data_IF_062720784468
#
_entry.id   IF_062720784468
#
_cell.length_a   1.000
_cell.length_b   1.000
_cell.length_c   1.000
_cell.angle_alpha   90.00
_cell.angle_beta   90.00
_cell.angle_gamma   90.00
#
_symmetry.space_group_name_H-M   'P 1'
#
loop_
_entity.id
_entity.type
_entity.pdbx_description
1 polymer ?
#
# COMPACT_ATOMS: atom_id res chain seq x y z
N UNK A 1 -9.29 -11.59 32.12
CA UNK A 1 -9.29 -12.72 30.66
C UNK A 1 -8.13 -13.80 30.09
N UNK A 2 -8.86 -15.00 29.53
CA UNK A 2 -7.73 -15.84 29.40
C UNK A 2 -6.93 -16.02 28.57
N UNK A 3 -5.26 -16.03 28.43
CA UNK A 3 -4.67 -16.02 26.99
C UNK A 3 -5.26 -17.10 25.90
N UNK A 4 -5.49 -18.02 26.21
CA UNK A 4 -6.14 -19.61 25.43
C UNK A 4 -7.36 -18.66 24.94
N UNK A 5 -8.17 -18.15 25.31
CA UNK A 5 -9.59 -17.12 24.56
C UNK A 5 -9.27 -16.20 23.39
N UNK A 6 -7.94 -15.98 23.79
CA UNK A 6 -7.41 -15.18 22.63
C UNK A 6 -6.76 -16.03 21.44
N UNK A 7 -5.84 -16.98 21.74
CA UNK A 7 -5.78 -17.87 20.92
C UNK A 7 -6.54 -17.85 19.96
N UNK A 8 -7.66 -19.23 20.64
CA UNK A 8 -9.09 -19.45 20.03
C UNK A 8 -9.73 -19.05 18.91
N UNK A 9 -9.59 -17.02 19.45
CA UNK A 9 -10.43 -16.49 18.52
C UNK A 9 -9.56 -16.22 17.51
N UNK A 10 -8.11 -15.71 17.50
CA UNK A 10 -7.18 -15.73 16.26
C UNK A 10 -7.18 -16.83 15.10
N UNK A 11 -7.38 -18.29 15.95
CA UNK A 11 -7.31 -19.33 15.05
C UNK A 11 -8.90 -19.14 14.33
N UNK A 12 -9.89 -19.18 15.18
CA UNK A 12 -11.16 -18.61 14.29
C UNK A 12 -11.16 -17.33 13.43
N UNK A 13 -10.60 -16.62 13.30
CA UNK A 13 -10.38 -15.75 12.31
C UNK A 13 -9.65 -15.77 11.70
N UNK A 14 -8.29 -16.83 11.34
CA UNK A 14 -7.56 -17.25 10.59
C UNK A 14 -9.04 -17.92 9.47
N UNK A 15 -9.33 -18.73 10.37
CA UNK A 15 -9.74 -20.35 9.46
C UNK A 15 -11.38 -19.89 9.35
N UNK A 16 -12.12 -19.24 9.32
CA UNK A 16 -13.47 -19.07 9.58
C UNK A 16 -13.76 -17.66 8.79
N UNK A 17 -13.54 -17.02 9.64
CA UNK A 17 -13.40 -15.45 8.83
C UNK A 17 -12.09 -14.93 7.61
N UNK A 18 -11.31 -15.79 7.30
CA UNK A 18 -10.20 -15.75 6.46
C UNK A 18 -9.78 -14.57 6.31
N UNK A 19 -9.59 -13.90 7.85
CA UNK A 19 -9.20 -12.53 8.10
C UNK A 19 -7.30 -12.46 7.06
N UNK A 20 -7.10 -11.78 6.80
CA UNK A 20 -5.57 -11.47 6.80
C UNK A 20 -4.69 -10.97 7.46
N UNK A 21 -3.33 -11.70 7.16
CA UNK A 21 -2.06 -12.52 8.25
C UNK A 21 -2.15 -10.38 8.77
N UNK A 22 -2.05 -9.39 7.91
CA UNK A 22 -1.67 -8.37 8.73
C UNK A 22 -3.14 -8.06 9.96
N UNK A 23 -4.05 -8.39 9.32
CA UNK A 23 -5.03 -7.94 10.53
C UNK A 23 -4.99 -8.63 11.49
N UNK A 24 -4.42 -10.03 11.72
CA UNK A 24 -4.76 -10.89 12.52
C UNK A 24 -3.42 -10.47 13.18
N UNK A 25 -2.33 -10.28 13.11
CA UNK A 25 -0.97 -9.25 14.04
C UNK A 25 -1.83 -8.24 14.58
N UNK A 26 -2.53 -7.44 13.82
CA UNK A 26 -3.07 -5.87 14.72
C UNK A 26 -4.16 -6.37 15.62
N UNK A 27 -4.99 -7.41 15.34
CA UNK A 27 -5.68 -8.11 16.48
C UNK A 27 -5.18 -8.68 17.29
N UNK A 28 -4.03 -8.96 17.54
CA UNK A 28 -3.12 -10.18 18.50
C UNK A 28 -2.38 -8.85 19.22
N UNK A 29 -1.70 -8.01 18.54
CA UNK A 29 -1.42 -6.92 19.39
C UNK A 29 -1.90 -6.30 20.27
N UNK A 30 -3.47 -6.01 19.81
CA UNK A 30 -3.85 -5.06 20.48
C UNK A 30 -4.75 -6.10 21.53
N UNK A 31 -5.37 -6.87 21.31
CA UNK A 31 -5.48 -7.87 22.33
C UNK A 31 -4.67 -8.73 23.61
N UNK A 32 -3.54 -8.23 23.15
CA UNK A 32 -2.81 -8.99 24.00
C UNK A 32 -1.85 -7.64 24.73
N UNK A 33 -2.39 -6.29 24.37
CA UNK A 33 -1.91 -4.95 25.34
C UNK A 33 -3.21 -4.81 26.22
N UNK A 34 -4.12 -5.47 25.98
CA UNK A 34 -5.63 -5.18 26.92
C UNK A 34 -4.99 -6.55 27.52
N UNK A 35 -4.70 -7.52 27.56
CA UNK A 35 -4.25 -8.44 28.57
C UNK A 35 -3.66 -8.31 29.44
N UNK A 36 -2.64 -7.43 29.30
CA UNK A 36 -1.04 -7.26 29.58
C UNK A 36 -1.93 -5.93 30.56
N UNK A 37 -2.57 -5.60 30.25
CA UNK A 37 -2.76 -4.20 31.05
C UNK A 37 -3.44 -4.58 32.95
N UNK A 38 -3.68 -3.75 33.72
CA UNK A 38 -3.85 -4.01 34.79
C UNK A 38 -5.50 -3.12 35.09
N UNK A 39 -6.10 -3.37 34.03
CA UNK A 39 -7.60 -3.24 33.85
C UNK A 39 -8.53 -4.38 33.77
N UNK A 40 -9.14 -4.46 34.82
CA UNK A 40 -10.11 -5.62 34.80
C UNK A 40 -11.76 -6.02 34.13
N UNK A 41 -11.75 -4.63 33.25
CA UNK A 41 -12.82 -4.36 32.16
C UNK A 41 -12.71 -3.44 31.35
N UNK A 42 -13.09 -3.46 30.29
CA UNK A 42 -13.23 -3.03 28.99
C UNK A 42 -13.03 -1.36 28.71
N UNK A 43 -13.92 -1.35 29.90
CA UNK A 43 -14.38 0.39 30.17
C UNK A 43 -13.00 1.14 30.43
N UNK A 44 -12.99 0.84 32.06
CA UNK A 44 -11.73 1.21 32.43
C UNK A 44 -10.54 1.44 31.60
N UNK A 45 -10.12 0.35 30.70
CA UNK A 45 -9.45 0.53 30.14
C UNK A 45 -9.70 1.65 28.35
N UNK A 46 -10.49 1.25 27.73
CA UNK A 46 -11.00 2.54 26.58
C UNK A 46 -10.74 3.97 27.80
N UNK A 47 -11.27 3.77 28.80
CA UNK A 47 -10.99 5.65 29.77
C UNK A 47 -9.34 5.65 29.40
N UNK A 48 -9.00 5.05 29.54
CA UNK A 48 -7.05 5.23 30.06
C UNK A 48 -6.82 5.42 28.89
N UNK A 49 -6.90 4.88 27.93
CA UNK A 49 -7.14 4.75 26.28
C UNK A 49 -7.28 5.89 26.12
N UNK A 50 -8.21 6.29 25.98
CA UNK A 50 -8.66 7.86 25.80
C UNK A 50 -7.70 9.39 26.47
N UNK A 51 -7.53 9.17 27.07
CA UNK A 51 -6.66 9.61 28.48
C UNK A 51 -5.11 9.89 27.76
N UNK A 52 -4.62 8.21 27.08
CA UNK A 52 -3.28 8.65 26.74
C UNK A 52 -3.57 9.33 25.11
N UNK A 53 -2.30 9.70 24.83
CA UNK A 53 -1.57 10.88 24.02
C UNK A 53 -1.81 9.75 22.45
N UNK A 54 -2.74 8.79 22.38
CA UNK A 54 -2.08 8.20 21.10
C UNK A 54 -3.29 8.50 20.10
N UNK A 55 -3.03 8.51 18.38
CA UNK A 55 -3.89 8.85 17.77
C UNK A 55 -5.28 8.13 17.25
N UNK A 56 -6.52 8.84 17.20
CA UNK A 56 -7.83 8.62 16.99
C UNK A 56 -7.50 7.05 16.44
N UNK A 57 -7.35 7.36 14.93
CA UNK A 57 -7.59 6.04 14.22
C UNK A 57 -7.46 4.94 14.96
N UNK A 58 -5.89 4.99 15.76
CA UNK A 58 -5.18 3.43 16.68
C UNK A 58 -6.19 3.27 17.41
N UNK A 59 -7.05 3.98 18.27
CA UNK A 59 -7.93 4.09 19.70
C UNK A 59 -9.42 3.29 18.67
N UNK A 60 -9.39 4.25 17.80
CA UNK A 60 -10.96 3.45 16.66
C UNK A 60 -10.75 1.80 16.27
N UNK A 61 -9.60 1.77 16.05
CA UNK A 61 -9.04 0.09 15.53
C UNK A 61 -9.26 -0.81 16.73
N UNK A 62 -8.20 -0.01 17.98
CA UNK A 62 -8.36 -0.88 18.95
C UNK A 62 -9.73 -1.17 19.69
N UNK A 63 -10.60 -0.39 19.74
CA UNK A 63 -11.83 -0.17 20.02
C UNK A 63 -12.67 -1.10 19.31
N UNK A 64 -12.75 -1.35 18.14
CA UNK A 64 -13.38 -2.22 16.99
C UNK A 64 -13.04 -3.64 16.99
N UNK A 65 -11.41 -3.69 17.62
CA UNK A 65 -11.10 -5.46 17.68
C UNK A 65 -11.07 -5.51 19.00
N UNK A 66 -11.60 -5.13 19.84
CA UNK A 66 -12.25 -5.53 21.19
C UNK A 66 -13.53 -5.76 21.10
N UNK A 67 -14.13 -5.07 20.15
CA UNK A 67 -15.76 -5.34 20.12
C UNK A 67 -16.00 -6.51 19.34
N UNK A 68 -15.34 -6.64 18.56
CA UNK A 68 -15.50 -7.66 17.66
C UNK A 68 -14.90 -8.97 18.09
N UNK A 69 -14.20 -9.20 19.28
CA UNK A 69 -13.41 -10.18 19.92
C UNK A 69 -14.85 -10.16 21.04
N UNK A 70 -15.54 -9.40 22.04
CA UNK A 70 -16.51 -10.01 22.45
C UNK A 70 -17.67 -10.30 22.16
N UNK A 71 -17.97 -9.55 20.85
CA UNK A 71 -19.26 -10.10 20.04
C UNK A 71 -18.72 -11.74 19.51
N UNK A 72 -17.36 -12.29 19.54
CA UNK A 72 -17.03 -14.07 19.51
C UNK A 72 -17.21 -13.94 20.86
N UNK A 73 -16.66 -13.84 21.87
CA UNK A 73 -17.06 -14.50 23.08
C UNK A 73 -18.58 -14.92 23.24
N UNK A 74 -19.12 -13.83 23.43
CA UNK A 74 -20.94 -14.00 23.81
C UNK A 74 -21.32 -15.10 22.54
N UNK A 75 -21.12 -14.91 21.23
CA UNK A 75 -21.45 -15.99 20.29
C UNK A 75 -21.25 -17.51 20.85
N UNK A 76 -19.95 -17.48 21.48
CA UNK A 76 -19.60 -18.83 21.91
C UNK A 76 -20.50 -19.30 23.17
N UNK A 77 -21.27 -18.51 23.80
CA UNK A 77 -21.38 -18.25 25.11
C UNK A 77 -20.68 -18.43 26.54
N UNK A 78 -19.54 -17.59 26.09
CA UNK A 78 -18.43 -17.39 27.43
C UNK A 78 -19.07 -16.50 27.88
N UNK A 79 -19.56 -15.45 27.71
CA UNK A 79 -20.38 -14.10 28.24
C UNK A 79 -21.66 -14.38 27.93
N UNK A 80 -22.63 -13.77 29.15
CA UNK A 80 -23.97 -13.26 28.63
C UNK A 80 -24.22 -12.12 28.03
N UNK A 81 -23.25 -11.05 28.22
CA UNK A 81 -23.77 -9.82 27.54
C UNK A 81 -22.55 -9.16 26.88
N UNK A 82 -22.08 -8.71 25.93
CA UNK A 82 -20.92 -7.60 25.41
C UNK A 82 -21.18 -6.35 26.20
N UNK A 83 -20.16 -5.94 26.42
CA UNK A 83 -19.80 -4.94 27.61
C UNK A 83 -20.31 -3.13 26.49
N UNK A 84 -19.55 -3.81 25.04
CA UNK A 84 -20.05 -2.80 24.14
C UNK A 84 -21.42 -2.20 23.49
N UNK A 85 -22.64 -3.15 24.36
CA UNK A 85 -23.70 -2.65 23.95
C UNK A 85 -24.04 -1.63 24.68
N UNK A 86 -23.01 -1.09 25.44
CA UNK A 86 -24.11 -0.10 26.28
C UNK A 86 -23.18 1.09 26.62
N UNK A 87 -22.01 0.94 25.63
CA UNK A 87 -20.91 2.09 25.92
C UNK A 87 -20.81 2.74 24.35
N UNK A 88 -20.80 3.70 24.16
CA UNK A 88 -21.07 4.62 22.59
C UNK A 88 -19.93 5.26 22.59
N UNK A 89 -18.95 5.37 21.56
CA UNK A 89 -17.73 5.81 21.20
C UNK A 89 -18.16 6.72 19.93
N UNK A 90 -17.97 8.23 20.11
CA UNK A 90 -18.20 9.03 19.61
C UNK A 90 -16.85 10.07 19.65
N UNK A 91 -15.74 9.12 18.11
CA UNK A 91 -14.61 10.02 17.73
C UNK A 91 -14.60 10.92 16.64
N UNK A 92 -14.34 12.21 16.67
CA UNK A 92 -14.26 12.79 15.85
C UNK A 92 -13.00 12.68 14.36
N UNK A 93 -13.46 12.30 13.45
CA UNK A 93 -12.67 12.06 12.50
C UNK A 93 -12.14 13.57 11.90
N UNK A 94 -10.75 13.86 12.22
CA UNK A 94 -10.18 14.59 11.49
C UNK A 94 -9.82 14.53 9.95
N UNK A 95 -10.19 15.23 8.93
CA UNK A 95 -9.92 14.68 7.78
C UNK A 95 -9.08 15.25 7.31
N UNK A 96 -7.82 14.59 7.55
CA UNK A 96 -6.66 14.97 7.47
C UNK A 96 -6.35 15.10 5.58
N UNK A 97 -6.10 15.76 5.05
CA UNK A 97 -5.71 16.27 3.63
C UNK A 97 -4.87 14.83 3.72
N UNK A 98 -4.90 14.80 2.01
CA UNK A 98 -3.93 13.22 1.50
C UNK A 98 -2.63 14.06 1.66
N UNK A 99 -1.93 13.61 2.49
CA UNK A 99 -0.23 14.29 1.65
C UNK A 99 0.60 13.90 0.77
N UNK A 100 0.47 14.82 -0.26
CA UNK A 100 0.98 14.49 -1.73
C UNK A 100 3.00 14.91 -1.64
N UNK A 101 3.70 14.46 -2.31
CA UNK A 101 4.98 15.30 -2.99
C UNK A 101 4.84 16.38 -3.79
N UNK A 102 6.07 17.35 -3.10
CA UNK A 102 5.59 18.77 -4.10
C UNK A 102 6.63 18.09 -5.70
N UNK A 103 6.13 18.89 -6.38
CA UNK A 103 6.66 18.24 -7.68
C UNK A 103 8.13 18.61 -8.07
N UNK A 104 8.72 19.90 -7.21
CA UNK A 104 10.09 20.01 -7.39
C UNK A 104 10.74 18.71 -6.57
N UNK A 105 10.07 18.16 -5.15
CA UNK A 105 11.32 17.30 -4.77
C UNK A 105 11.43 15.69 -5.25
N UNK A 106 9.99 15.37 -6.16
CA UNK A 106 9.44 14.54 -7.09
C UNK A 106 10.90 14.43 -8.40
N UNK A 107 10.72 15.76 -8.52
CA UNK A 107 12.00 16.16 -9.88
C UNK A 107 13.22 15.53 -9.28
N UNK A 108 13.73 16.46 -8.23
CA UNK A 108 14.93 15.87 -7.48
C UNK A 108 15.13 14.42 -7.23
N UNK A 109 14.05 13.76 -6.40
CA UNK A 109 14.09 12.23 -6.68
C UNK A 109 14.91 11.52 -7.87
N UNK A 110 14.08 11.65 -8.40
CA UNK A 110 14.30 11.15 -10.26
C UNK A 110 16.07 11.72 -10.65
N UNK A 111 16.39 12.98 -10.61
CA UNK A 111 17.71 13.67 -10.76
C UNK A 111 18.58 12.75 -10.43
N UNK A 112 18.39 12.37 -8.41
CA UNK A 112 19.32 11.41 -8.09
C UNK A 112 19.15 10.05 -8.37
N UNK A 113 18.18 9.53 -8.59
CA UNK A 113 18.17 8.36 -9.03
C UNK A 113 18.76 7.60 -10.50
N UNK A 114 18.43 8.36 -11.31
CA UNK A 114 19.09 8.82 -12.63
C UNK A 114 21.00 9.16 -12.23
N UNK A 115 21.34 9.99 -11.83
CA UNK A 115 23.07 10.06 -11.55
C UNK A 115 23.12 8.95 -10.65
N UNK A 116 22.81 8.06 -10.29
CA UNK A 116 22.90 6.41 -9.08
C UNK A 116 23.53 5.54 -10.10
N UNK A 117 22.25 5.28 -11.25
CA UNK A 117 22.33 4.65 -12.30
C UNK A 117 23.55 4.95 -12.96
N UNK A 118 23.95 5.81 -13.62
CA UNK A 118 24.93 6.88 -14.40
C UNK A 118 26.36 6.30 -13.72
N UNK A 119 26.39 6.71 -12.26
CA UNK A 119 27.43 7.10 -11.79
C UNK A 119 28.08 5.17 -10.94
N UNK A 120 26.86 4.09 -10.99
CA UNK A 120 27.45 2.75 -11.22
C UNK A 120 28.85 2.27 -11.05
N UNK A 121 29.24 1.50 -10.47
CA UNK A 121 31.02 1.32 -10.84
C UNK A 121 31.06 0.11 -11.57
N UNK A 122 29.64 -0.92 -10.50
CA UNK A 122 29.98 -2.37 -11.20
C UNK A 122 28.59 -2.84 -11.32
N UNK A 123 28.30 -3.75 -11.69
CA UNK A 123 27.11 -4.30 -12.12
C UNK A 123 25.79 -4.80 -11.60
N UNK A 124 26.41 -5.06 -10.07
CA UNK A 124 25.74 -5.28 -8.91
C UNK A 124 25.16 -4.16 -8.56
N UNK A 125 26.22 -2.66 -8.54
CA UNK A 125 25.29 -1.40 -8.05
C UNK A 125 24.70 -1.08 -8.84
N UNK A 126 25.13 -0.67 -10.39
CA UNK A 126 23.72 -0.56 -11.51
C UNK A 126 22.78 -1.02 -11.53
N UNK A 127 22.56 -2.77 -10.94
CA UNK A 127 21.19 -3.47 -11.04
C UNK A 127 20.81 -3.33 -10.14
N UNK A 128 21.12 -2.81 -8.73
CA UNK A 128 20.45 -2.40 -7.42
C UNK A 128 19.84 -0.75 -7.44
N UNK A 129 20.59 0.07 -8.39
CA UNK A 129 20.14 1.46 -8.96
C UNK A 129 19.42 2.29 -9.69
N UNK A 130 18.97 0.64 -10.65
CA UNK A 130 18.48 0.70 -12.18
C UNK A 130 16.90 -0.01 -11.09
N UNK A 131 16.77 -1.33 -10.29
CA UNK A 131 15.79 -1.49 -9.15
C UNK A 131 14.84 -0.60 -8.68
N UNK A 132 15.73 0.26 -7.94
CA UNK A 132 15.67 1.69 -7.40
C UNK A 132 14.40 2.25 -7.95
N UNK A 133 15.18 2.91 -9.30
CA UNK A 133 14.29 3.65 -10.02
C UNK A 133 13.42 3.09 -10.38
N UNK A 134 13.69 1.96 -11.14
CA UNK A 134 11.91 1.28 -11.31
C UNK A 134 10.99 1.29 -10.71
N UNK A 135 11.03 0.76 -9.49
CA UNK A 135 10.25 1.07 -7.90
C UNK A 135 9.45 2.22 -7.86
N UNK A 136 10.63 3.26 -8.04
CA UNK A 136 9.82 5.02 -7.66
C UNK A 136 9.22 4.98 -9.12
N UNK A 137 9.65 4.88 -10.33
CA UNK A 137 8.76 4.69 -11.44
C UNK A 137 7.94 4.16 -11.54
N UNK A 138 7.14 2.75 -11.58
CA UNK A 138 6.20 2.39 -10.96
C UNK A 138 5.36 2.83 -10.38
N UNK A 139 5.64 3.33 -8.93
CA UNK A 139 4.70 3.85 -7.56
C UNK A 139 3.98 5.07 -8.44
N UNK A 140 4.87 5.99 -8.92
CA UNK A 140 4.33 7.22 -9.29
C UNK A 140 3.65 7.31 -11.11
N UNK A 141 4.12 6.35 -11.67
CA UNK A 141 3.18 5.95 -12.89
C UNK A 141 2.03 5.05 -13.19
N UNK A 142 2.05 4.33 -11.84
CA UNK A 142 0.89 3.38 -11.47
C UNK A 142 -0.07 4.25 -10.60
N UNK A 143 0.39 4.52 -9.67
CA UNK A 143 -0.28 5.12 -8.51
C UNK A 143 -0.45 3.36 -7.70
N UNK A 144 0.44 2.77 -8.32
CA UNK A 144 0.16 0.94 -7.68
C UNK A 144 0.29 1.47 -5.86
N UNK A 145 -0.39 -0.02 -5.51
CA UNK A 145 0.00 -0.33 -3.48
C UNK A 145 1.23 -0.74 -3.73
N UNK A 146 2.22 -0.61 -2.76
CA UNK A 146 3.33 -1.13 -2.26
C UNK A 146 3.00 -2.50 -1.99
N UNK A 147 2.10 -3.13 -1.56
CA UNK A 147 2.02 -5.04 -1.24
C UNK A 147 1.78 -5.16 -2.92
N UNK A 148 0.80 -4.57 -3.40
CA UNK A 148 0.71 -5.31 -4.79
C UNK A 148 2.20 -4.92 -5.72
N UNK A 149 2.75 -4.11 -5.91
CA UNK A 149 4.06 -3.74 -6.13
C UNK A 149 5.13 -5.21 -5.85
N UNK A 150 5.42 -5.40 -4.94
CA UNK A 150 6.23 -6.36 -4.11
C UNK A 150 5.67 -7.72 -4.82
N UNK A 151 4.29 -7.73 -4.80
CA UNK A 151 3.75 -8.92 -5.74
C UNK A 151 3.60 -9.47 -7.23
N UNK A 152 4.14 -8.11 -7.72
CA UNK A 152 3.95 -8.65 -9.22
C UNK A 152 5.02 -9.99 -9.72
N UNK A 153 4.54 -11.00 -10.40
CA UNK A 153 5.13 -11.62 -10.87
C UNK A 153 5.29 -11.47 -12.81
N UNK A 154 6.44 -12.14 -12.85
CA UNK A 154 6.94 -12.29 -14.05
C UNK A 154 6.08 -12.31 -14.99
N UNK A 155 4.83 -13.34 -15.56
CA UNK A 155 3.84 -13.71 -15.98
C UNK A 155 2.53 -12.77 -15.90
N UNK A 156 2.55 -12.06 -14.78
CA UNK A 156 1.62 -10.54 -14.84
C UNK A 156 1.88 -9.43 -15.87
N UNK A 157 3.41 -9.89 -16.32
CA UNK A 157 3.26 -8.14 -17.44
C UNK A 157 3.27 -9.01 -18.66
N UNK A 158 2.65 -7.73 -19.64
CA UNK A 158 2.65 -8.23 -20.51
C UNK A 158 3.37 -7.07 -21.63
N UNK A 159 4.71 -7.16 -22.11
CA UNK A 159 5.52 -6.31 -22.98
C UNK A 159 4.77 -5.64 -24.05
N UNK A 160 3.77 -6.44 -24.53
CA UNK A 160 3.43 -6.47 -26.13
C UNK A 160 2.64 -5.35 -25.90
N UNK A 161 1.58 -5.38 -25.06
CA UNK A 161 0.57 -4.55 -24.69
C UNK A 161 0.90 -3.46 -23.69
N UNK A 162 1.95 -3.31 -22.73
CA UNK A 162 2.66 -2.62 -22.58
C UNK A 162 1.85 -2.72 -20.73
N UNK A 163 0.95 -4.05 -20.31
CA UNK A 163 0.36 -3.76 -19.45
C UNK A 163 1.09 -4.69 -18.07
N UNK A 164 0.45 -4.85 -16.89
CA UNK A 164 0.83 -5.04 -15.50
C UNK A 164 -0.62 -5.76 -15.03
N UNK A 165 -1.06 -6.66 -15.16
CA UNK A 165 -1.91 -7.41 -13.91
C UNK A 165 -1.81 -7.58 -12.50
N UNK A 166 -2.85 -7.01 -12.06
CA UNK A 166 -2.90 -6.59 -10.41
C UNK A 166 -3.24 -7.37 -9.87
N UNK A 167 -3.37 -8.06 -8.58
CA UNK A 167 -4.31 -8.62 -7.87
C UNK A 167 -4.49 -7.71 -6.31
N UNK A 168 -5.50 -7.04 -6.40
CA UNK A 168 -5.25 -6.57 -4.98
C UNK A 168 -5.96 -7.22 -4.06
N UNK A 169 -6.40 -6.35 -2.81
CA UNK A 169 -7.12 -6.87 -1.60
C UNK A 169 -8.66 -7.46 -1.85
N UNK A 170 -8.92 -8.81 -1.34
CA UNK A 170 -9.89 -9.14 -1.76
C UNK A 170 -10.12 -10.43 -3.32
N UNK A 171 -8.75 -10.20 -3.91
CA UNK A 171 -8.69 -11.05 -5.10
C UNK A 171 -9.42 -10.18 -6.10
N UNK A 172 -9.39 -8.57 -6.11
CA UNK A 172 -9.69 -8.36 -6.74
C UNK A 172 -9.01 -7.74 -8.12
N UNK A 173 -8.81 -8.08 -9.17
CA UNK A 173 -7.92 -7.81 -10.33
C UNK A 173 -8.49 -6.57 -11.03
N UNK A 174 -7.31 -6.23 -11.50
CA UNK A 174 -6.99 -4.87 -12.85
C UNK A 174 -6.18 -4.93 -13.65
N UNK A 175 -6.03 -4.50 -14.68
CA UNK A 175 -5.03 -4.52 -15.57
C UNK A 175 -4.43 -2.70 -15.50
N UNK A 176 -3.15 -2.65 -15.19
CA UNK A 176 -2.62 -0.92 -15.32
C UNK A 176 -1.67 -1.01 -16.49
N UNK A 177 -2.03 -0.06 -17.14
CA UNK A 177 -1.11 0.17 -18.17
C UNK A 177 -0.12 1.18 -18.47
N UNK A 178 0.87 0.99 -19.03
CA UNK A 178 2.46 1.75 -18.62
C UNK A 178 2.11 2.95 -19.85
N UNK A 179 1.87 3.81 -19.53
CA UNK A 179 1.37 5.27 -20.23
C UNK A 179 3.00 5.54 -20.72
N UNK A 180 3.82 5.52 -19.71
CA UNK A 180 5.43 6.31 -19.78
C UNK A 180 6.14 5.33 -20.64
N UNK A 181 6.92 5.97 -21.61
CA UNK A 181 7.58 5.15 -21.98
C UNK A 181 9.45 4.89 -21.68
N UNK A 182 9.45 5.90 -20.90
CA UNK A 182 10.90 5.51 -20.03
C UNK A 182 10.56 4.79 -19.03
N UNK A 183 9.34 4.41 -17.95
CA UNK A 183 9.49 3.45 -17.45
C UNK A 183 9.15 2.44 -18.24
N UNK A 184 8.64 2.35 -18.99
CA UNK A 184 8.35 1.11 -19.98
C UNK A 184 9.64 0.18 -20.35
N UNK A 185 10.42 1.18 -20.80
CA UNK A 185 11.78 0.78 -21.45
C UNK A 185 12.60 0.15 -20.26
N UNK A 186 12.68 1.01 -19.02
CA UNK A 186 13.67 0.52 -17.89
C UNK A 186 12.84 -0.64 -17.26
N UNK A 187 11.63 -1.13 -17.34
CA UNK A 187 10.99 -2.19 -17.01
C UNK A 187 11.66 -3.75 -18.11
N UNK A 188 11.41 -2.86 -19.09
CA UNK A 188 11.88 -4.35 -20.36
C UNK A 188 13.19 -4.61 -19.83
N UNK A 189 14.31 -3.58 -20.25
CA UNK A 189 15.65 -3.66 -19.53
C UNK A 189 16.13 -4.31 -18.33
N UNK A 190 15.12 -4.25 -17.44
CA UNK A 190 15.81 -5.06 -16.39
C UNK A 190 15.15 -6.06 -16.10
N UNK A 191 13.77 -6.67 -16.42
CA UNK A 191 13.38 -7.89 -16.83
C UNK A 191 14.34 -9.00 -17.86
N UNK A 192 14.88 -8.43 -18.92
CA UNK A 192 15.95 -9.13 -19.45
C UNK A 192 17.07 -9.35 -18.86
N UNK A 193 17.69 -8.36 -18.12
CA UNK A 193 19.47 -8.34 -17.10
C UNK A 193 18.77 -9.40 -16.15
N UNK A 194 17.46 -9.36 -15.46
CA UNK A 194 17.36 -10.16 -14.27
C UNK A 194 16.55 -11.37 -14.28
N UNK A 195 16.21 -11.50 -15.49
CA UNK A 195 15.63 -13.16 -15.48
C UNK A 195 16.10 -13.99 -15.29
N UNK A 196 15.50 -14.84 -14.43
CA UNK A 196 16.38 -15.92 -13.89
C UNK A 196 14.91 -17.03 -13.83
N UNK A 197 15.47 -18.39 -14.76
CA UNK A 197 14.41 -19.08 -14.41
C UNK A 197 13.99 -20.07 -13.04
N UNK A 198 14.60 -19.52 -12.11
CA UNK A 198 14.16 -19.63 -10.51
C UNK A 198 13.32 -18.67 -9.93
N UNK A 199 13.14 -17.72 -10.46
CA UNK A 199 12.16 -16.52 -10.20
C UNK A 199 11.29 -16.18 -10.64
N UNK A 200 10.04 -16.17 -10.38
CA UNK A 200 8.87 -15.78 -10.19
C UNK A 200 8.40 -14.65 -10.07
N UNK A 201 9.25 -13.75 -9.51
CA UNK A 201 8.86 -12.33 -8.91
C UNK A 201 9.52 -10.90 -9.65
N UNK A 202 8.84 -9.80 -9.96
CA UNK A 202 9.68 -8.77 -10.63
C UNK A 202 11.12 -8.16 -9.89
N UNK A 203 10.23 -8.59 -8.80
CA UNK A 203 11.44 -7.92 -7.55
C UNK A 203 11.67 -8.76 -6.59
N UNK A 204 12.83 -9.83 -6.42
CA UNK A 204 12.92 -10.70 -5.94
C UNK A 204 13.23 -10.31 -4.56
N UNK A 205 13.08 -10.96 -3.18
CA UNK A 205 14.16 -10.68 -2.24
C UNK A 205 15.21 -11.37 -2.13
N UNK A 206 15.88 -11.48 -0.98
CA UNK A 206 17.33 -11.88 -0.30
C UNK A 206 17.39 -13.46 -1.02
N UNK A 207 16.13 -14.21 -0.99
CA UNK A 207 15.99 -15.53 -1.34
C UNK A 207 15.09 -15.17 -2.24
N UNK A 208 15.61 -15.86 -3.48
CA UNK A 208 14.92 -15.80 -4.87
C UNK A 208 13.18 -16.55 -4.54
N UNK A 209 12.90 -17.41 -4.07
CA UNK A 209 11.52 -17.34 -3.87
C UNK A 209 10.59 -16.82 -3.36
N UNK A 210 10.96 -15.76 -2.47
CA UNK A 210 10.00 -14.97 -1.96
C UNK A 210 10.05 -13.41 -2.62
N UNK A 211 9.16 -12.40 -2.57
CA UNK A 211 8.49 -11.10 -3.00
C UNK A 211 10.00 -10.47 -2.06
N UNK A 212 10.71 -9.21 -3.04
CA UNK A 212 10.83 -8.02 -2.02
C UNK A 212 10.06 -7.16 -0.98
N UNK A 213 10.50 -7.44 0.54
CA UNK A 213 9.10 -7.10 1.10
C UNK A 213 9.05 -5.66 1.11
N UNK A 214 7.55 -5.44 1.54
CA UNK A 214 7.18 -3.47 1.60
C UNK A 214 8.11 -2.89 2.69
N UNK A 215 8.79 -3.54 4.16
CA UNK A 215 9.78 -2.80 4.37
C UNK A 215 11.09 -2.86 3.41
N UNK A 216 11.63 -3.53 2.84
CA UNK A 216 12.62 -2.79 1.74
C UNK A 216 12.36 -1.77 0.79
N UNK A 217 11.53 -1.84 0.29
CA UNK A 217 10.62 -0.82 -0.50
C UNK A 217 11.12 0.49 0.47
N UNK A 218 10.32 0.62 1.44
CA UNK A 218 10.21 1.46 2.46
C UNK A 218 11.85 1.81 2.70
N UNK A 219 12.30 1.23 3.39
CA UNK A 219 13.87 1.69 3.35
C UNK A 219 14.44 2.37 1.91
N UNK A 220 14.24 1.92 1.06
CA UNK A 220 15.28 2.11 -0.13
C UNK A 220 14.44 3.86 -0.22
N UNK A 221 13.05 4.04 0.01
CA UNK A 221 12.13 5.01 -0.05
C UNK A 221 13.28 6.30 0.64
N UNK A 222 13.42 5.65 2.28
CA UNK A 222 13.87 6.92 3.01
C UNK A 222 15.13 7.12 3.13
N UNK A 223 16.17 6.04 2.13
CA UNK A 223 17.56 6.17 1.82
C UNK A 223 17.51 7.32 1.22
N UNK A 224 16.33 7.25 0.19
CA UNK A 224 16.81 8.25 -1.19
C UNK A 224 16.25 9.82 -0.36
N UNK A 225 15.34 9.76 -0.05
CA UNK A 225 14.80 10.87 1.35
C UNK A 225 16.27 11.57 1.97
N UNK A 226 16.99 10.82 2.79
CA UNK A 226 18.07 11.10 3.18
C UNK A 226 19.01 11.94 2.73
N UNK A 227 19.53 10.90 1.62
CA UNK A 227 21.00 11.39 0.96
C UNK A 227 20.29 12.56 0.31
N UNK A 228 19.33 12.72 -0.50
CA UNK A 228 18.51 13.77 -0.89
C UNK A 228 18.68 15.27 -0.11
N UNK A 229 18.81 15.19 1.52
CA UNK A 229 18.67 16.15 2.39
C UNK A 229 16.90 16.78 2.60
N UNK A 230 16.48 15.82 2.03
CA UNK A 230 15.08 15.68 2.08
C UNK A 230 14.54 16.48 3.83
N UNK A 231 13.89 16.93 4.43
CA UNK A 231 13.27 17.31 5.75
C UNK A 231 12.05 16.58 5.84
N UNK A 232 11.68 16.18 4.79
CA UNK A 232 10.48 15.35 5.00
C UNK A 232 10.06 13.96 4.89
N UNK A 233 9.47 13.37 5.48
CA UNK A 233 9.40 11.81 5.38
C UNK A 233 8.18 11.51 4.49
N UNK A 234 9.24 10.53 3.14
CA UNK A 234 7.63 10.00 2.42
C UNK A 234 7.53 9.10 2.24
N UNK A 235 6.63 8.30 2.22
CA UNK A 235 5.73 7.03 2.12
C UNK A 235 5.29 6.62 0.50
N UNK A 236 5.37 5.33 0.16
CA UNK A 236 4.45 5.02 -0.66
C UNK A 236 3.06 5.17 -0.65
N UNK A 237 2.30 5.73 0.06
CA UNK A 237 1.14 5.95 0.09
C UNK A 237 1.09 7.47 -0.58
N UNK A 238 2.18 8.34 -0.19
CA UNK A 238 2.47 9.92 -0.80
C UNK A 238 2.41 9.94 -2.56
N UNK A 239 3.40 8.64 -2.84
CA UNK A 239 3.07 8.44 -4.51
C UNK A 239 1.71 8.41 -5.13
N UNK A 240 1.25 7.15 -4.45
CA UNK A 240 -0.33 7.19 -5.28
C UNK A 240 -1.18 8.60 -4.75
N UNK A 241 -1.22 9.36 -3.60
CA UNK A 241 -1.11 10.42 -3.81
C UNK A 241 -1.23 11.42 -4.58
N UNK A 242 0.36 11.67 -4.49
CA UNK A 242 0.67 12.58 -5.61
C UNK A 242 0.35 12.15 -6.99
N UNK A 243 0.01 10.83 -7.79
CA UNK A 243 -0.09 10.32 -8.59
C UNK A 243 -1.78 10.33 -9.52
N UNK A 244 -2.78 10.72 -7.97
CA UNK A 244 -3.83 11.02 -8.17
C UNK A 244 -4.08 12.29 -8.44
N UNK A 245 -3.26 13.29 -7.68
CA UNK A 245 -3.84 14.49 -7.71
C UNK A 245 -3.55 15.40 -8.68
N UNK A 246 -1.93 14.72 -9.29
CA UNK A 246 -1.32 15.43 -10.50
C UNK A 246 -2.71 14.73 -11.76
N UNK A 247 -3.14 13.93 -11.87
CA UNK A 247 -4.27 13.13 -12.80
C UNK A 247 -5.50 14.41 -12.82
N UNK A 248 -5.69 14.52 -11.41
CA UNK A 248 -6.76 15.67 -11.50
C UNK A 248 -6.51 17.48 -11.22
N UNK A 249 -5.24 17.47 -11.36
CA UNK A 249 -4.69 18.77 -12.35
C UNK A 249 -4.56 18.51 -13.32
N UNK A 250 -4.42 17.72 -14.18
CA UNK A 250 -5.05 17.67 -15.64
C UNK A 250 -6.00 16.76 -16.11
N UNK A 251 -7.30 17.73 -15.30
CA UNK A 251 -8.89 17.35 -15.70
C UNK A 251 -9.18 16.34 -15.79
N UNK A 252 -8.51 15.28 -15.59
CA UNK A 252 -9.22 13.64 -15.65
C UNK A 252 -9.93 13.31 -14.51
N UNK A 253 -11.20 12.70 -14.84
CA UNK A 253 -12.27 12.85 -13.93
C UNK A 253 -12.19 11.65 -12.82
N UNK A 254 -12.13 11.89 -11.71
CA UNK A 254 -12.52 11.36 -10.33
C UNK A 254 -12.06 9.70 -10.96
N UNK A 255 -13.86 9.75 -11.09
CA UNK A 255 -14.21 8.34 -11.71
C UNK A 255 -13.09 7.26 -12.33
N UNK A 256 -12.51 7.79 -13.37
CA UNK A 256 -11.54 7.09 -13.94
C UNK A 256 -9.83 7.17 -13.06
N UNK A 257 -9.95 8.19 -12.47
CA UNK A 257 -8.52 7.78 -10.89
C UNK A 257 -9.06 6.83 -10.20
N UNK A 258 -10.11 6.73 -9.88
CA UNK A 258 -10.74 6.03 -8.83
C UNK A 258 -10.40 4.09 -9.26
N UNK A 259 -11.13 4.27 -10.78
CA UNK A 259 -10.71 3.04 -11.22
C UNK A 259 -9.35 2.30 -11.63
N UNK A 260 -8.71 3.16 -12.42
CA UNK A 260 -7.24 3.06 -12.22
C UNK A 260 -6.62 2.77 -10.66
N UNK A 261 -7.29 3.66 -9.95
CA UNK A 261 -6.32 3.24 -8.08
C UNK A 261 -7.31 1.31 -7.88
N UNK A 262 -8.31 1.66 -8.40
CA UNK A 262 -8.59 -0.12 -7.77
C UNK A 262 -9.53 0.18 -6.54
N UNK A 263 -9.89 1.46 -6.36
CA UNK A 263 -10.87 1.57 -4.87
C UNK A 263 -12.35 1.02 -4.63
N UNK A 264 -12.38 0.41 -3.73
CA UNK A 264 -13.39 -0.68 -3.65
C UNK A 264 -14.39 0.06 -3.14
N UNK A 265 -14.20 1.60 -2.70
CA UNK A 265 -15.49 2.11 -1.79
C UNK A 265 -16.23 2.71 -2.97
N UNK A 266 -17.02 3.12 -3.52
CA UNK A 266 -17.94 3.99 -3.70
C UNK A 266 -19.37 2.76 -3.47
N UNK A 267 -20.37 2.74 -2.60
CA UNK A 267 -21.25 2.87 -2.76
C UNK A 267 -22.10 3.22 -3.78
N UNK A 268 -23.09 2.65 -4.48
CA UNK A 268 -23.96 2.38 -5.45
C UNK A 268 -23.53 3.17 -6.59
N UNK A 269 -22.80 2.12 -7.61
CA UNK A 269 -23.89 1.81 -8.65
C UNK A 269 -22.79 1.41 -9.54
N UNK A 270 -22.99 0.06 -9.81
CA UNK A 270 -22.51 -1.24 -10.00
C UNK A 270 -23.11 -1.35 -11.80
N UNK A 271 -23.58 -0.23 -12.54
CA UNK A 271 -24.19 -0.30 -13.61
C UNK A 271 -23.42 0.61 -15.10
N UNK A 272 -22.51 1.51 -14.65
CA UNK A 272 -22.04 1.87 -15.69
C UNK A 272 -20.23 2.41 -15.54
N UNK A 273 -19.70 0.49 -15.22
CA UNK A 273 -18.61 0.97 -15.03
C UNK A 273 -16.95 0.10 -15.83
N UNK A 274 -17.84 0.17 -16.97
CA UNK A 274 -16.34 -0.55 -17.83
C UNK A 274 -16.04 0.85 -18.37
N UNK A 275 -14.70 1.70 -17.51
CA UNK A 275 -13.65 2.82 -18.65
C UNK A 275 -13.07 1.55 -19.56
N UNK A 276 -13.41 1.51 -20.73
CA UNK A 276 -12.59 0.73 -21.24
C UNK A 276 -11.20 0.73 -21.09
N UNK A 277 -10.53 -0.70 -21.73
CA UNK A 277 -9.14 -0.47 -21.54
C UNK A 277 -8.40 0.29 -22.29
N UNK A 278 -9.39 0.92 -23.49
CA UNK A 278 -8.22 2.12 -24.82
C UNK A 278 -8.92 3.41 -23.47
N UNK A 279 -9.77 3.76 -22.94
CA UNK A 279 -9.80 5.00 -22.28
C UNK A 279 -8.61 5.17 -21.18
N UNK A 280 -8.35 3.80 -20.54
CA UNK A 280 -7.25 3.79 -19.60
C UNK A 280 -5.63 4.46 -20.21
N UNK A 281 -5.96 3.94 -21.29
CA UNK A 281 -4.10 3.68 -22.04
C UNK A 281 -4.23 5.28 -22.42
N UNK A 282 -5.31 6.12 -23.33
CA UNK A 282 -5.69 7.17 -23.52
C UNK A 282 -5.31 7.82 -22.43
N UNK A 283 -4.99 8.58 -20.85
CA UNK A 283 -5.54 9.01 -20.12
C UNK A 283 -3.94 8.88 -20.06
N UNK A 284 -3.33 7.49 -19.69
CA UNK A 284 -1.85 7.38 -18.76
C UNK A 284 -1.08 7.47 -20.32
N UNK A 285 -1.11 7.55 -21.06
CA UNK A 285 -0.29 8.13 -22.61
C UNK A 285 -0.27 9.46 -22.54
N UNK A 286 -1.16 10.33 -22.10
CA UNK A 286 -1.52 11.54 -21.92
C UNK A 286 -1.13 12.50 -21.34
N UNK A 287 -1.38 11.86 -20.21
CA UNK A 287 -1.15 12.64 -18.81
C UNK A 287 -0.57 11.68 -17.58
N UNK A 288 0.38 11.36 -18.12
CA UNK A 288 1.22 10.34 -17.06
C UNK A 288 2.23 11.47 -16.47
N UNK A 289 2.03 11.48 -14.77
CA UNK A 289 2.97 12.04 -13.96
C UNK A 289 3.67 12.28 -14.44
N UNK A 290 4.87 10.50 -14.51
CA UNK A 290 6.09 10.90 -14.60
C UNK A 290 6.62 11.54 -15.87
N UNK A 291 5.65 11.38 -16.67
CA UNK A 291 6.26 11.92 -18.21
C UNK A 291 6.40 13.00 -18.28
N UNK A 292 5.46 14.10 -17.40
CA UNK A 292 5.90 15.69 -17.22
C UNK A 292 7.70 15.41 -16.27
N UNK A 293 7.66 14.99 -15.55
CA UNK A 293 9.19 15.38 -15.13
C UNK A 293 9.80 14.57 -15.79
N UNK A 294 10.12 12.93 -16.08
CA UNK A 294 10.58 13.01 -17.37
C UNK A 294 11.26 13.82 -18.51
N UNK A 295 10.40 14.41 -18.89
CA UNK A 295 10.62 15.67 -20.03
C UNK A 295 11.39 16.91 -19.81
N UNK A 296 11.38 16.95 -18.28
CA UNK A 296 12.35 18.27 -17.28
C UNK A 296 13.62 17.78 -17.02
N UNK A 297 13.93 16.41 -17.04
CA UNK A 297 15.34 16.17 -16.72
C UNK A 297 16.23 15.43 -18.06
N UNK A 298 16.19 16.45 -19.02
CA UNK A 298 16.97 16.12 -20.18
C UNK A 298 18.43 16.89 -19.47
#
# INVERSE_FOLDING_TARGET
>A
MDYKLISTYLDYCKTHKRLSSHTIRAYKNDLMQFYNSDYDNVESYIEQLTQSNIKTNTLRRKIACMKVFYNYLKYQNIIEENPFNQLRFQFRTEKILPKTIPYDILKSIFLYLEQRVALSKTDYQKQHAERNLLIISLLLSTGIRISELCHIHLKDINLSNKTLHIIGKGKKERILFLGDQKTFNLLETYINKTRNESNDFLFPGKHSLKPLSEQSVRLVIKRIVEQNSLSKTITPHMFRHSFATMLLDNDVDIRNIQQILGHSSISVTQIYTHVSHSKQKEILSSFNPISVIHSEIK
#
